data_IF_667672224663
#
_entry.id   IF_667672224663
#
_cell.length_a   1.000
_cell.length_b   1.000
_cell.length_c   1.000
_cell.angle_alpha   90.00
_cell.angle_beta   90.00
_cell.angle_gamma   90.00
#
_symmetry.space_group_name_H-M   'P 1'
#
loop_
_entity.id
_entity.type
_entity.pdbx_description
1 polymer ?
#
# COMPACT_ATOMS: atom_id res chain seq x y z
N UNK A 1 13.77 -10.83 -5.26
CA UNK A 1 12.96 -9.57 -5.24
C UNK A 1 13.99 -8.40 -4.53
N UNK A 2 14.64 -8.20 -3.91
CA UNK A 2 15.65 -7.00 -3.19
C UNK A 2 16.87 -7.18 -3.84
N UNK A 3 17.71 -7.48 -4.39
CA UNK A 3 18.66 -7.44 -5.17
C UNK A 3 18.16 -6.95 -6.28
N UNK A 4 17.20 -7.44 -7.50
CA UNK A 4 16.51 -7.13 -8.20
C UNK A 4 16.35 -5.90 -8.85
N UNK A 5 15.52 -4.90 -7.29
CA UNK A 5 15.10 -3.68 -7.14
C UNK A 5 16.70 -3.10 -6.76
N UNK A 6 17.63 -3.41 -6.59
CA UNK A 6 18.96 -3.02 -6.48
C UNK A 6 19.64 -2.76 -7.95
N UNK A 7 19.39 -3.88 -8.47
CA UNK A 7 20.14 -4.07 -10.10
C UNK A 7 19.26 -2.86 -10.64
N UNK A 8 18.27 -2.89 -10.82
CA UNK A 8 17.50 -1.80 -11.81
C UNK A 8 17.34 -0.70 -11.14
N UNK A 9 17.56 -0.13 -10.34
CA UNK A 9 18.29 1.08 -10.08
C UNK A 9 19.83 1.51 -9.80
N UNK A 10 20.67 0.82 -10.06
CA UNK A 10 21.45 1.41 -10.56
C UNK A 10 21.72 1.01 -12.38
N UNK A 11 20.92 0.35 -12.91
CA UNK A 11 20.86 0.39 -14.51
C UNK A 11 19.97 1.72 -14.72
N UNK A 12 19.16 2.42 -13.75
CA UNK A 12 18.04 3.63 -14.32
C UNK A 12 16.89 3.29 -14.85
N UNK A 13 16.79 2.13 -14.67
CA UNK A 13 15.44 1.27 -15.10
C UNK A 13 13.95 1.95 -14.22
N UNK A 14 12.87 1.78 -15.06
CA UNK A 14 11.81 1.96 -14.63
C UNK A 14 11.11 0.46 -14.06
N UNK A 15 10.35 0.68 -13.35
CA UNK A 15 10.17 -0.96 -12.60
C UNK A 15 8.75 -0.73 -11.64
N UNK A 16 8.37 -1.54 -11.22
CA UNK A 16 7.48 -1.68 -10.11
C UNK A 16 7.23 -3.22 -9.42
N UNK A 17 7.08 -3.16 -8.17
CA UNK A 17 6.97 -4.28 -7.83
C UNK A 17 5.65 -4.53 -6.20
N UNK A 18 5.34 -5.29 -6.08
CA UNK A 18 3.93 -5.76 -5.09
C UNK A 18 4.66 -5.94 -3.92
N UNK A 19 4.12 -5.37 -2.91
CA UNK A 19 4.39 -5.58 -1.53
C UNK A 19 3.27 -5.29 -0.08
N UNK A 20 3.02 -5.49 0.58
CA UNK A 20 1.58 -5.46 1.61
C UNK A 20 1.96 -4.57 2.72
N UNK A 21 2.98 -3.58 2.07
CA UNK A 21 3.63 -2.26 2.68
C UNK A 21 3.51 -2.24 4.28
N UNK A 22 3.31 -3.41 4.58
CA UNK A 22 3.93 -3.61 6.20
C UNK A 22 5.28 -3.79 6.71
N UNK A 23 6.21 -4.11 6.34
CA UNK A 23 7.60 -3.71 6.20
C UNK A 23 7.95 -2.13 6.03
N UNK A 24 9.08 -1.90 7.19
CA UNK A 24 9.43 -0.60 6.39
C UNK A 24 10.84 -0.73 5.82
N UNK A 25 11.10 -1.56 5.29
CA UNK A 25 12.51 -1.93 3.95
C UNK A 25 12.45 -1.17 2.54
N UNK A 26 11.88 -0.48 3.11
CA UNK A 26 11.30 0.15 1.42
C UNK A 26 11.56 1.33 1.01
N UNK A 27 11.70 2.39 2.54
CA UNK A 27 11.42 3.63 2.75
C UNK A 27 12.85 4.46 2.32
N UNK A 28 14.32 3.63 2.61
CA UNK A 28 15.47 3.69 2.01
C UNK A 28 15.64 3.58 0.55
N UNK A 29 15.00 2.81 0.10
CA UNK A 29 15.08 2.55 -1.21
C UNK A 29 14.27 3.73 -1.97
N UNK A 30 12.86 3.91 -1.59
CA UNK A 30 12.40 5.50 -2.14
C UNK A 30 13.39 6.74 -2.17
N UNK A 31 13.64 6.69 -1.03
CA UNK A 31 14.78 8.04 -0.94
C UNK A 31 15.85 8.00 -2.45
N UNK A 32 16.57 6.95 -2.03
CA UNK A 32 17.89 6.74 -3.24
C UNK A 32 17.04 6.70 -4.79
N UNK A 33 15.79 6.21 -4.50
CA UNK A 33 15.34 6.03 -6.34
C UNK A 33 14.91 7.73 -6.41
N UNK A 34 14.74 8.34 -5.33
CA UNK A 34 14.37 10.09 -5.62
C UNK A 34 15.69 11.15 -5.76
N UNK A 35 16.67 10.65 -5.11
CA UNK A 35 18.15 11.18 -5.25
C UNK A 35 18.73 10.84 -6.74
N UNK A 36 17.90 9.86 -7.34
CA UNK A 36 18.63 9.03 -8.64
C UNK A 36 17.70 10.02 -9.76
N UNK A 37 16.80 10.80 -9.08
CA UNK A 37 15.42 11.21 -10.43
C UNK A 37 14.44 10.20 -10.73
N UNK A 38 14.04 9.30 -9.80
CA UNK A 38 13.21 8.74 -10.04
C UNK A 38 11.64 9.38 -9.65
N UNK A 39 10.54 9.26 -10.20
CA UNK A 39 8.96 9.56 -9.55
C UNK A 39 8.77 8.25 -9.12
N UNK A 40 8.06 8.31 -7.80
CA UNK A 40 7.71 7.00 -7.10
C UNK A 40 6.46 7.25 -6.90
N UNK A 41 5.69 6.72 -7.42
CA UNK A 41 3.96 6.27 -7.79
C UNK A 41 4.06 5.01 -6.68
N UNK A 42 3.31 5.24 -5.70
CA UNK A 42 2.44 3.83 -4.51
C UNK A 42 0.81 3.94 -5.08
N UNK A 43 0.41 2.79 -5.54
CA UNK A 43 -1.03 2.19 -5.54
C UNK A 43 -1.36 1.65 -4.36
N UNK A 44 -2.07 1.92 -3.48
CA UNK A 44 -2.09 1.20 -2.35
C UNK A 44 -3.86 0.74 -2.70
N UNK A 45 -4.25 -0.56 -2.62
CA UNK A 45 -5.48 -0.87 -2.83
C UNK A 45 -5.84 -1.70 -1.07
N UNK A 46 -6.87 -1.37 -0.43
CA UNK A 46 -7.21 -1.00 1.08
C UNK A 46 -8.62 -2.21 0.55
N UNK A 47 -8.99 -2.71 1.81
CA UNK A 47 -10.28 -3.31 1.56
C UNK A 47 -10.70 -2.90 2.90
N UNK A 48 -12.42 -2.32 3.32
CA UNK A 48 -13.26 -2.12 3.67
C UNK A 48 -12.57 -2.64 5.47
N UNK A 49 -12.69 -3.83 5.71
CA UNK A 49 -12.40 -4.20 6.78
C UNK A 49 -11.28 -5.78 6.28
N UNK A 50 -10.89 -5.92 7.83
CA UNK A 50 -9.89 -6.93 8.08
C UNK A 50 -10.41 -8.57 7.73
N UNK A 51 -12.02 -8.99 7.96
CA UNK A 51 -12.79 -10.07 7.61
C UNK A 51 -12.78 -10.15 6.26
N UNK A 52 -12.19 -9.57 5.38
CA UNK A 52 -12.51 -9.45 4.09
C UNK A 52 -11.18 -9.70 3.62
N UNK A 53 -9.92 -9.43 4.21
CA UNK A 53 -8.99 -9.83 3.67
C UNK A 53 -8.70 -11.49 4.58
N UNK A 54 -8.96 -11.90 5.62
CA UNK A 54 -9.12 -13.38 6.01
C UNK A 54 -9.84 -14.41 4.79
N UNK A 55 -11.25 -13.63 4.49
CA UNK A 55 -12.41 -14.35 3.43
C UNK A 55 -11.51 -14.93 2.15
N UNK A 56 -10.54 -13.57 1.88
CA UNK A 56 -10.21 -13.57 0.32
C UNK A 56 -9.04 -14.63 0.55
N UNK A 57 -8.32 -14.72 2.03
CA UNK A 57 -7.38 -16.12 1.89
C UNK A 57 -7.68 -17.36 1.65
N UNK A 58 -9.27 -17.12 2.51
CA UNK A 58 -9.82 -18.35 2.52
C UNK A 58 -9.54 -19.20 1.51
N UNK A 59 -11.03 -18.01 0.39
CA UNK A 59 -11.07 -19.02 -1.01
C UNK A 59 -9.56 -19.12 -1.91
N UNK A 60 -8.87 -17.53 -2.18
CA UNK A 60 -7.52 -18.42 -2.61
C UNK A 60 -7.25 -19.51 -2.63
N UNK A 61 -7.01 -20.11 -1.13
CA UNK A 61 -6.72 -21.38 0.01
C UNK A 61 -7.28 -22.23 -1.10
N UNK A 62 -8.56 -22.22 -0.94
CA UNK A 62 -9.29 -23.14 -1.77
C UNK A 62 -9.20 -23.52 -2.70
N UNK A 63 -8.89 -22.76 -3.43
CA UNK A 63 -8.12 -22.38 -4.85
C UNK A 63 -7.16 -23.04 -5.52
N UNK A 64 -6.51 -23.41 -4.32
CA UNK A 64 -4.92 -24.40 -4.51
C UNK A 64 -3.78 -22.57 -4.19
N UNK A 65 -3.94 -21.38 -3.94
CA UNK A 65 -3.25 -20.74 -3.21
C UNK A 65 -2.88 -20.98 -1.83
N UNK A 66 -1.67 -20.39 -1.54
CA UNK A 66 -0.81 -19.94 -0.08
C UNK A 66 -1.72 -19.81 0.97
N UNK A 67 -1.56 -20.83 2.13
CA UNK A 67 -2.18 -20.27 3.32
C UNK A 67 -1.19 -19.04 3.62
N UNK A 68 -1.89 -18.68 4.67
CA UNK A 68 -1.70 -17.23 5.59
C UNK A 68 -2.44 -17.27 6.87
N UNK A 69 -1.96 -17.71 8.15
CA UNK A 69 -2.38 -17.20 9.44
C UNK A 69 -3.17 -16.00 9.64
N UNK A 70 -4.02 -16.08 9.89
CA UNK A 70 -5.54 -14.90 10.38
C UNK A 70 -4.31 -13.65 11.54
N UNK A 71 -3.55 -14.44 12.55
CA UNK A 71 -3.04 -13.03 13.13
C UNK A 71 -2.10 -12.46 12.37
N UNK A 72 -1.52 -13.58 11.25
CA UNK A 72 -0.27 -12.97 10.35
C UNK A 72 -1.24 -11.48 9.76
N UNK A 73 -2.25 -12.00 8.58
CA UNK A 73 -3.29 -11.14 7.68
C UNK A 73 -3.78 -10.08 8.90
N UNK A 74 -3.47 -9.76 9.86
CA UNK A 74 -4.77 -8.64 10.90
C UNK A 74 -3.19 -8.27 11.00
N UNK A 75 -2.26 -8.68 11.34
CA UNK A 75 -1.01 -7.62 11.91
C UNK A 75 -0.48 -6.81 10.35
N UNK A 76 -0.37 -7.71 9.61
CA UNK A 76 0.22 -7.47 8.25
C UNK A 76 -1.04 -6.12 7.61
N UNK A 77 -2.57 -6.12 7.55
CA UNK A 77 -3.27 -5.33 7.74
C UNK A 77 -3.62 -3.88 8.27
N UNK A 78 -3.20 -4.33 9.49
CA UNK A 78 -2.79 -3.00 10.13
C UNK A 78 -1.77 -2.25 10.16
N UNK A 79 -0.82 -2.70 9.84
CA UNK A 79 0.75 -2.24 9.73
C UNK A 79 0.71 -1.55 8.68
N UNK A 80 0.10 -2.25 7.50
CA UNK A 80 0.46 -1.78 6.35
C UNK A 80 -0.59 -0.10 6.01
N UNK A 81 -1.83 -0.25 7.11
CA UNK A 81 -2.05 1.27 6.84
C UNK A 81 -1.56 2.25 7.95
N UNK A 82 -0.70 1.57 8.76
CA UNK A 82 -0.01 2.15 9.45
C UNK A 82 1.36 3.30 8.69
N UNK A 83 1.73 2.29 7.94
CA UNK A 83 3.07 2.60 7.19
C UNK A 83 2.38 3.66 6.20
N UNK A 84 1.53 3.72 5.40
CA UNK A 84 0.82 4.22 4.19
C UNK A 84 0.52 5.87 4.97
N UNK A 85 -0.12 5.93 6.10
CA UNK A 85 0.29 6.95 6.72
C UNK A 85 1.77 7.82 7.06
N UNK A 86 2.58 6.81 8.08
CA UNK A 86 3.45 7.47 8.89
C UNK A 86 4.66 7.52 8.13
N UNK A 87 4.63 6.86 6.79
CA UNK A 87 5.97 6.79 6.27
C UNK A 87 6.23 6.90 4.84
N UNK A 88 5.09 6.35 3.88
CA UNK A 88 4.84 6.69 2.42
C UNK A 88 4.37 7.57 2.10
N UNK A 89 2.80 8.25 2.43
CA UNK A 89 2.80 9.67 2.31
C UNK A 89 3.60 10.75 2.50
N UNK A 90 4.26 10.76 3.42
CA UNK A 90 5.36 11.80 3.46
C UNK A 90 6.19 12.18 2.07
N UNK A 91 6.78 10.91 2.04
CA UNK A 91 8.08 10.91 0.81
C UNK A 91 7.81 10.24 -0.59
N UNK A 92 6.69 10.02 -1.06
CA UNK A 92 6.39 9.46 -2.18
C UNK A 92 5.65 11.10 -3.15
N UNK A 93 6.37 10.46 -4.21
CA UNK A 93 5.37 11.98 -4.89
C UNK A 93 4.00 11.74 -5.40
N UNK A 94 3.71 10.23 -5.78
CA UNK A 94 2.09 9.95 -6.03
C UNK A 94 1.26 9.07 -5.43
N UNK A 95 0.38 9.33 -5.03
CA UNK A 95 -0.36 8.41 -4.46
C UNK A 95 -1.69 7.73 -5.26
N UNK A 96 -2.31 7.03 -5.36
CA UNK A 96 -3.94 6.30 -5.43
C UNK A 96 -4.14 5.36 -4.25
N UNK A 97 -5.01 6.00 -3.62
CA UNK A 97 -5.74 4.81 -2.66
C UNK A 97 -7.46 4.57 -3.55
N UNK A 98 -6.90 2.93 -3.67
CA UNK A 98 -8.17 2.85 -3.49
C UNK A 98 -8.95 1.78 -2.87
N UNK A 99 -10.56 1.49 -2.72
CA UNK A 99 -10.98 0.65 -1.94
C UNK A 99 -11.28 -0.33 -3.46
N UNK A 100 -10.86 -1.49 -2.74
CA UNK A 100 -10.83 -3.18 -3.61
C UNK A 100 -11.86 -3.75 -2.80
N UNK A 101 -12.94 -3.80 -1.94
CA UNK A 101 -13.70 -4.53 -1.10
C UNK A 101 -14.60 -5.32 -1.80
N UNK A 102 -14.86 -5.11 -2.92
CA UNK A 102 -16.52 -5.63 -3.27
C UNK A 102 -16.44 -5.58 -4.77
N UNK A 103 -15.49 -6.23 -5.66
CA UNK A 103 -15.04 -6.04 -6.50
C UNK A 103 -14.90 -5.11 -7.63
N UNK A 104 -15.70 -3.95 -7.13
CA UNK A 104 -15.61 -2.35 -7.91
C UNK A 104 -14.47 -1.84 -7.42
N UNK A 105 -13.17 -1.68 -8.40
CA UNK A 105 -11.91 -0.60 -7.53
C UNK A 105 -13.18 0.91 -7.49
N UNK A 106 -12.77 1.65 -6.67
CA UNK A 106 -12.79 2.94 -6.89
C UNK A 106 -11.98 3.68 -5.99
N UNK A 107 -11.40 4.41 -7.02
CA UNK A 107 -10.21 5.53 -6.10
C UNK A 107 -11.03 6.57 -5.22
N UNK A 108 -10.26 6.53 -4.02
CA UNK A 108 -10.75 7.27 -2.80
C UNK A 108 -10.28 8.67 -2.38
N UNK A 109 -8.61 8.65 -2.79
CA UNK A 109 -8.42 9.51 -2.74
C UNK A 109 -6.83 9.12 -3.53
N UNK A 110 -6.42 10.55 -3.78
CA UNK A 110 -5.17 10.55 -4.68
C UNK A 110 -4.27 11.48 -3.89
N UNK A 111 -3.18 11.93 -4.39
CA UNK A 111 -1.67 12.88 -4.72
C UNK A 111 -0.77 12.68 -5.90
N UNK A 112 -1.03 14.08 -6.84
CA UNK A 112 -0.27 14.15 -8.30
C UNK A 112 0.91 15.06 -7.68
N UNK A 113 2.19 14.81 -8.19
CA UNK A 113 3.40 15.62 -8.12
C UNK A 113 2.71 17.14 -7.85
N UNK A 114 3.32 17.41 -6.42
CA UNK A 114 3.20 18.85 -5.94
C UNK A 114 1.58 19.27 -5.58
N UNK A 115 0.71 18.61 -5.74
CA UNK A 115 -0.88 19.08 -4.87
C UNK A 115 -0.97 17.75 -3.41
N UNK A 116 -1.93 19.05 -2.72
CA UNK A 116 -2.05 17.89 -1.87
C UNK A 116 -2.78 17.05 -1.48
N UNK A 117 -3.17 15.70 -0.71
CA UNK A 117 -3.78 14.84 -0.83
C UNK A 117 -5.51 15.19 -1.17
N UNK A 118 -6.26 14.74 -2.37
CA UNK A 118 -7.10 14.78 -3.05
C UNK A 118 -8.01 14.04 -2.29
N UNK A 119 -9.28 14.23 -1.82
CA UNK A 119 -9.88 13.24 -0.98
C UNK A 119 -11.63 13.08 -1.96
N UNK A 120 -11.34 12.42 -3.04
CA UNK A 120 -12.66 11.70 -3.75
C UNK A 120 -13.97 11.27 -2.74
N UNK A 121 -13.67 10.15 -1.93
CA UNK A 121 -14.76 10.16 -1.21
C UNK A 121 -14.39 9.65 0.25
N UNK A 122 -15.13 10.96 0.76
CA UNK A 122 -14.44 11.48 2.37
C UNK A 122 -14.80 10.42 3.45
N UNK A 123 -16.15 9.55 3.26
CA UNK A 123 -16.83 8.66 3.96
C UNK A 123 -15.65 7.55 3.97
N UNK A 124 -15.32 6.62 2.82
CA UNK A 124 -14.69 5.78 2.40
C UNK A 124 -12.87 6.56 3.50
N UNK A 125 -12.34 7.06 3.15
CA UNK A 125 -11.15 7.51 3.39
C UNK A 125 -10.86 7.93 4.97
N UNK A 126 -12.21 8.64 5.19
CA UNK A 126 -12.20 8.43 7.19
C UNK A 126 -12.51 7.19 7.55
N UNK A 127 -13.08 6.27 6.97
CA UNK A 127 -13.20 4.57 7.31
C UNK A 127 -11.88 4.31 7.59
N UNK A 128 -11.05 4.28 6.25
CA UNK A 128 -9.51 3.98 6.37
C UNK A 128 -8.70 4.55 7.30
N UNK A 129 -8.52 6.11 7.46
CA UNK A 129 -7.89 6.90 8.53
C UNK A 129 -8.33 6.12 9.65
N UNK A 130 -9.49 5.85 10.33
CA UNK A 130 -9.95 5.61 11.44
C UNK A 130 -9.33 4.13 12.15
N UNK A 131 -8.83 2.98 10.96
CA UNK A 131 -7.84 2.25 11.53
C UNK A 131 -6.33 2.62 12.37
N UNK A 132 -5.76 3.88 11.56
CA UNK A 132 -4.95 4.68 11.22
C UNK A 132 -4.82 5.44 13.35
N UNK A 133 -5.92 6.31 12.87
CA UNK A 133 -6.43 6.92 14.38
C UNK A 133 -6.50 5.44 15.96
N UNK A 134 -7.07 4.21 15.51
CA UNK A 134 -7.01 3.60 16.10
C UNK A 134 -5.51 3.17 16.88
N UNK A 135 -4.62 3.43 16.37
CA UNK A 135 -3.18 3.13 16.59
C UNK A 135 -2.53 3.30 18.23
N UNK A 136 -3.63 3.31 18.96
CA UNK A 136 -2.91 3.87 19.73
C UNK A 136 -3.04 3.00 21.20
#
# INVERSE_FOLDING_TARGET
>A
MINRINELLKENESFAFETTLSTRSYKNKISKAKEQGYTVTLLFFWLDNIELAKERVKIRVKEGGHHIPEDVIERRYLKGIYNLFDIYLPIIDNVLIFDNSYGKHELIAQKIITEELDILNKNKFSHLKEYYDKKR
#
